data_IF_329873066072
#
_entry.id   IF_329873066072
#
_cell.length_a   1.000
_cell.length_b   1.000
_cell.length_c   1.000
_cell.angle_alpha   90.00
_cell.angle_beta   90.00
_cell.angle_gamma   90.00
#
_symmetry.space_group_name_H-M   'P 1'
#
loop_
_entity.id
_entity.type
_entity.pdbx_description
1 polymer ?
#
# COMPACT_ATOMS: atom_id res chain seq x y z
N UNK A 1 5.16 -9.09 -26.01
CA UNK A 1 5.04 -8.83 -24.54
C UNK A 1 3.64 -8.08 -24.45
N UNK A 2 3.03 -8.27 -23.03
CA UNK A 2 1.63 -7.77 -22.59
C UNK A 2 1.90 -6.54 -22.16
N UNK A 3 1.68 -5.58 -22.77
CA UNK A 3 2.13 -4.22 -23.14
C UNK A 3 1.03 -3.90 -21.38
N UNK A 4 1.37 -3.01 -20.11
CA UNK A 4 0.59 -2.57 -18.95
C UNK A 4 -0.17 -1.39 -19.71
N UNK A 5 -1.39 -1.61 -18.76
CA UNK A 5 -2.48 -1.05 -18.82
C UNK A 5 -1.88 0.87 -18.27
N UNK A 6 -2.01 1.53 -19.66
CA UNK A 6 -1.89 3.07 -18.25
C UNK A 6 -3.06 3.44 -17.91
N UNK A 7 -3.83 3.08 -17.92
CA UNK A 7 -5.02 3.23 -16.96
C UNK A 7 -5.14 2.95 -15.38
N UNK A 8 -4.53 1.67 -15.34
CA UNK A 8 -4.58 0.64 -14.32
C UNK A 8 -3.29 1.31 -13.48
N UNK A 9 -2.05 1.76 -14.27
CA UNK A 9 -1.26 1.94 -13.97
C UNK A 9 -1.26 3.30 -13.06
N UNK A 10 -2.08 4.50 -13.74
CA UNK A 10 -2.41 5.88 -13.23
C UNK A 10 -3.61 6.02 -11.81
N UNK A 11 -3.88 4.60 -12.06
CA UNK A 11 -5.48 4.73 -10.52
C UNK A 11 -4.48 4.24 -9.87
N UNK A 12 -3.93 3.06 -9.96
CA UNK A 12 -3.18 2.55 -8.86
C UNK A 12 -2.19 3.04 -7.83
N UNK A 13 -1.73 4.17 -9.07
CA UNK A 13 -0.82 5.35 -8.38
C UNK A 13 -1.31 6.52 -7.35
N UNK A 14 -2.57 6.75 -7.92
CA UNK A 14 -3.58 7.58 -7.62
C UNK A 14 -3.89 6.79 -6.26
N UNK A 15 -4.50 6.09 -6.32
CA UNK A 15 -4.88 5.52 -4.65
C UNK A 15 -3.84 5.40 -3.99
N UNK A 16 -2.66 4.69 -4.42
CA UNK A 16 -1.53 4.79 -3.42
C UNK A 16 -0.97 6.32 -2.88
N UNK A 17 -1.13 7.01 -3.48
CA UNK A 17 -0.91 8.72 -3.03
C UNK A 17 -2.02 8.83 -2.16
N UNK A 18 -3.28 8.91 -2.25
CA UNK A 18 -4.09 8.44 -0.45
C UNK A 18 -4.01 7.91 0.15
N UNK A 19 -3.65 6.62 0.17
CA UNK A 19 -2.88 5.87 1.32
C UNK A 19 -1.74 6.37 1.73
N UNK A 20 -0.75 7.24 0.97
CA UNK A 20 0.39 7.86 1.87
C UNK A 20 0.02 8.53 2.49
N UNK A 21 -0.93 9.73 1.88
CA UNK A 21 -1.68 10.89 2.77
C UNK A 21 -2.41 10.15 4.07
N UNK A 22 -3.02 9.24 3.90
CA UNK A 22 -3.49 8.50 5.25
C UNK A 22 -2.42 8.12 6.39
N UNK A 23 -1.40 7.56 5.64
CA UNK A 23 -0.48 7.07 6.57
C UNK A 23 0.33 8.08 7.03
N UNK A 24 0.91 9.10 6.66
CA UNK A 24 0.92 10.31 7.11
C UNK A 24 0.00 11.10 8.11
N UNK A 25 -0.60 10.99 7.77
CA UNK A 25 -1.42 11.70 8.92
C UNK A 25 -1.36 10.71 10.62
N UNK A 26 -1.57 8.99 9.97
CA UNK A 26 -1.21 8.50 11.48
C UNK A 26 -0.10 8.48 12.38
N UNK A 27 1.56 9.05 11.20
CA UNK A 27 1.96 9.46 11.94
C UNK A 27 2.27 10.00 13.16
N UNK A 28 1.56 11.32 12.82
CA UNK A 28 1.02 12.40 13.70
C UNK A 28 -0.02 12.12 15.32
N UNK A 29 -0.34 10.76 15.16
CA UNK A 29 -1.34 10.29 16.17
C UNK A 29 -0.48 10.09 17.35
N UNK A 30 -1.07 10.08 18.58
CA UNK A 30 -0.70 9.45 19.61
C UNK A 30 -0.83 7.64 19.41
N UNK A 31 0.39 7.35 20.13
CA UNK A 31 -0.14 5.57 19.95
C UNK A 31 -1.18 5.40 21.08
N UNK A 32 -2.09 4.46 21.03
CA UNK A 32 -2.60 4.02 21.76
C UNK A 32 -2.03 3.82 22.90
N UNK A 33 -2.62 3.89 24.34
CA UNK A 33 -1.93 3.53 26.07
C UNK A 33 -2.25 1.87 25.89
N UNK A 34 -1.25 1.09 26.19
CA UNK A 34 -1.45 -0.37 26.34
C UNK A 34 -2.49 -1.12 27.42
N UNK A 35 -3.52 -2.11 26.40
CA UNK A 35 -4.10 -2.19 27.38
C UNK A 35 -3.99 -2.81 28.93
N UNK A 36 -2.83 -3.27 28.93
CA UNK A 36 -2.38 -3.89 30.20
C UNK A 36 -1.58 -2.76 31.05
N UNK A 37 -1.83 -1.91 32.43
CA UNK A 37 -0.89 -1.31 33.21
C UNK A 37 -0.49 -2.40 33.60
N UNK A 38 0.49 -2.85 33.47
CA UNK A 38 1.68 -3.42 34.19
C UNK A 38 1.99 -2.65 35.74
N UNK A 39 1.92 -3.17 36.70
CA UNK A 39 2.17 -2.54 38.27
C UNK A 39 3.11 -1.49 38.31
N UNK A 40 4.00 -1.47 37.82
CA UNK A 40 4.94 -0.71 37.36
C UNK A 40 6.20 -0.13 36.16
N UNK A 41 4.65 0.13 35.31
CA UNK A 41 4.90 1.28 33.92
C UNK A 41 4.63 2.65 34.58
N UNK A 42 5.67 3.34 34.77
CA UNK A 42 5.50 4.14 35.85
C UNK A 42 5.21 5.77 34.41
N UNK A 43 4.11 5.96 34.28
CA UNK A 43 3.76 7.35 33.35
C UNK A 43 4.62 8.45 33.35
N UNK A 44 5.59 7.73 31.86
CA UNK A 44 6.08 9.23 31.37
C UNK A 44 6.91 9.86 32.23
N UNK A 45 8.08 9.06 32.34
CA UNK A 45 9.55 9.20 32.91
C UNK A 45 10.30 9.84 31.97
N UNK A 46 10.36 9.41 30.53
CA UNK A 46 10.95 9.34 29.64
C UNK A 46 10.39 10.76 28.44
N UNK A 47 11.43 11.31 27.82
CA UNK A 47 10.93 12.20 26.92
C UNK A 47 9.92 11.65 25.87
N UNK A 48 8.74 11.87 25.56
CA UNK A 48 7.85 10.94 24.36
C UNK A 48 8.80 11.74 23.06
N UNK A 49 9.27 10.22 22.76
CA UNK A 49 9.56 10.59 21.01
C UNK A 49 8.07 10.81 20.22
N UNK A 50 8.50 12.08 19.56
CA UNK A 50 7.03 13.10 18.88
C UNK A 50 7.18 11.90 17.74
N UNK A 51 5.95 12.05 17.95
CA UNK A 51 4.89 11.01 16.99
C UNK A 51 4.70 9.29 17.81
N UNK A 52 3.83 8.57 16.44
CA UNK A 52 3.25 7.64 16.48
C UNK A 52 5.14 6.44 15.80
N UNK A 53 5.95 5.73 16.50
CA UNK A 53 6.97 5.14 15.82
C UNK A 53 6.61 4.06 14.72
N UNK A 54 5.62 3.55 15.23
CA UNK A 54 5.15 2.48 14.10
C UNK A 54 4.79 3.23 12.80
N UNK A 55 4.18 4.16 12.78
CA UNK A 55 3.72 4.55 11.45
C UNK A 55 4.81 5.88 10.91
N UNK A 56 5.58 5.78 11.68
CA UNK A 56 6.80 6.26 11.21
C UNK A 56 7.83 5.54 10.38
N UNK A 57 7.78 4.73 11.09
CA UNK A 57 8.95 3.38 10.41
C UNK A 57 8.41 2.69 9.23
N UNK A 58 7.43 2.45 9.00
CA UNK A 58 6.43 1.95 8.38
C UNK A 58 6.40 3.11 6.73
N UNK A 59 6.09 3.99 7.37
CA UNK A 59 6.39 5.65 6.37
C UNK A 59 8.02 5.30 5.82
N UNK A 60 8.54 6.05 5.94
CA UNK A 60 9.78 5.84 5.33
C UNK A 60 10.62 4.76 4.90
N UNK A 61 10.31 3.59 5.52
CA UNK A 61 10.66 2.04 4.25
C UNK A 61 10.16 2.09 3.33
N UNK A 62 8.49 2.36 3.11
CA UNK A 62 7.70 2.63 2.16
C UNK A 62 8.21 3.64 0.65
N UNK A 63 8.51 4.82 1.63
CA UNK A 63 8.48 5.82 0.71
C UNK A 63 10.08 5.66 0.23
N UNK A 64 11.22 5.00 1.21
CA UNK A 64 12.61 4.94 0.30
C UNK A 64 12.37 3.64 -0.67
N UNK A 65 11.76 2.76 -0.39
CA UNK A 65 11.40 1.66 -1.94
C UNK A 65 10.76 2.75 -2.74
N UNK A 66 10.29 3.33 -2.57
CA UNK A 66 9.66 3.66 -3.97
C UNK A 66 10.06 4.83 -4.42
N UNK A 67 11.02 5.88 -3.80
CA UNK A 67 11.49 6.90 -4.27
C UNK A 67 12.67 5.83 -5.24
N UNK A 68 13.48 4.82 -4.80
CA UNK A 68 14.16 3.75 -5.69
C UNK A 68 14.06 3.52 -6.88
N UNK A 69 12.25 2.88 -6.96
CA UNK A 69 12.18 2.94 -7.93
C UNK A 69 11.39 3.59 -8.90
N UNK A 70 11.70 4.80 -8.43
CA UNK A 70 11.24 5.95 -9.24
C UNK A 70 12.27 6.66 -9.81
N UNK A 71 13.51 6.57 -9.14
CA UNK A 71 14.60 7.11 -9.63
C UNK A 71 14.97 6.13 -10.59
N UNK A 72 14.67 4.78 -11.55
CA UNK A 72 14.90 4.11 -12.26
C UNK A 72 13.50 4.23 -13.41
N UNK A 73 12.26 4.36 -12.93
CA UNK A 73 11.27 4.39 -13.41
C UNK A 73 11.75 5.96 -14.61
N UNK A 74 11.98 7.14 -13.69
CA UNK A 74 12.34 8.19 -14.42
C UNK A 74 13.54 8.87 -15.33
N UNK A 75 14.64 8.04 -14.57
CA UNK A 75 16.14 8.32 -14.54
C UNK A 75 16.90 7.72 -16.25
N UNK A 76 17.85 7.77 -15.95
CA UNK A 76 18.50 7.09 -17.28
C UNK A 76 18.10 5.67 -17.69
N UNK A 77 17.38 4.65 -17.07
CA UNK A 77 17.00 3.55 -17.22
C UNK A 77 14.97 3.37 -17.86
N UNK A 78 14.79 4.60 -17.51
CA UNK A 78 13.52 4.68 -17.84
C UNK A 78 13.49 5.86 -18.77
N UNK A 79 12.06 6.55 -18.35
CA UNK A 79 11.93 7.65 -19.70
C UNK A 79 12.09 8.87 -19.42
N UNK A 80 13.35 8.91 -18.82
CA UNK A 80 14.54 10.26 -19.08
C UNK A 80 13.73 11.51 -18.30
N UNK A 81 13.23 11.28 -17.39
CA UNK A 81 12.26 12.77 -16.48
C UNK A 81 13.45 12.94 -15.62
N UNK A 82 13.68 14.43 -15.83
CA UNK A 82 14.46 15.11 -14.43
C UNK A 82 13.38 15.07 -13.07
N UNK A 83 13.59 14.06 -11.83
CA UNK A 83 12.71 14.21 -10.78
C UNK A 83 14.09 15.22 -9.80
N UNK A 84 13.44 15.89 -8.67
CA UNK A 84 14.46 16.48 -7.80
C UNK A 84 14.16 15.82 -6.32
N UNK A 85 15.29 16.40 -5.51
CA UNK A 85 14.87 16.28 -4.14
C UNK A 85 13.56 16.63 -3.44
N UNK A 86 13.24 17.80 -3.92
CA UNK A 86 11.69 18.69 -3.99
C UNK A 86 10.50 17.38 -4.45
N UNK A 87 11.07 16.65 -5.03
CA UNK A 87 9.88 15.63 -5.54
C UNK A 87 9.24 14.24 -4.81
N UNK A 88 10.60 13.66 -3.90
CA UNK A 88 10.96 12.93 -3.43
C UNK A 88 10.00 12.75 -2.27
N UNK A 89 8.84 12.86 -1.92
CA UNK A 89 7.81 12.59 -1.14
C UNK A 89 6.84 11.77 -2.01
N UNK A 90 6.46 10.62 -0.96
CA UNK A 90 5.46 9.36 -1.50
C UNK A 90 4.19 10.01 -2.13
N UNK A 91 3.76 10.93 -1.77
CA UNK A 91 2.31 10.85 -2.82
C UNK A 91 2.40 12.21 -3.95
N UNK A 92 4.00 12.74 -4.23
CA UNK A 92 4.52 13.61 -5.54
C UNK A 92 4.99 13.01 -6.40
N UNK A 93 5.80 11.74 -5.85
CA UNK A 93 6.09 10.56 -6.40
C UNK A 93 4.60 9.76 -7.10
N UNK A 94 4.20 9.28 -6.04
CA UNK A 94 3.21 8.60 -7.01
C UNK A 94 2.15 9.73 -8.07
N UNK A 95 1.81 10.95 -7.91
CA UNK A 95 1.58 11.91 -8.58
C UNK A 95 1.95 12.03 -10.17
N UNK A 96 3.69 11.98 -9.65
CA UNK A 96 4.28 11.75 -11.12
C UNK A 96 4.28 10.49 -12.03
N UNK A 97 3.98 9.79 -10.90
CA UNK A 97 3.52 8.28 -11.90
C UNK A 97 2.50 8.22 -12.82
N UNK A 98 1.51 8.66 -11.88
CA UNK A 98 0.10 9.12 -12.77
C UNK A 98 0.08 10.12 -13.94
N UNK A 99 0.95 11.18 -13.81
CA UNK A 99 0.53 12.25 -14.86
C UNK A 99 1.88 11.70 -16.30
N UNK A 100 2.74 10.59 -15.80
CA UNK A 100 3.73 9.70 -16.47
C UNK A 100 2.87 8.76 -16.88
N UNK A 101 1.66 8.16 -16.49
CA UNK A 101 1.63 6.73 -16.82
C UNK A 101 1.67 6.09 -18.20
N UNK A 102 1.29 6.72 -19.01
CA UNK A 102 1.52 6.42 -20.65
C UNK A 102 2.94 6.04 -20.94
N UNK A 103 4.22 7.07 -20.75
CA UNK A 103 5.36 6.46 -21.22
C UNK A 103 5.97 5.44 -20.16
N UNK A 104 5.30 5.32 -18.74
CA UNK A 104 5.91 4.66 -18.37
C UNK A 104 5.15 2.86 -18.45
N UNK A 105 4.50 2.70 -19.27
CA UNK A 105 3.36 1.71 -19.38
C UNK A 105 4.01 0.95 -20.46
N UNK A 106 5.35 2.17 -21.26
CA UNK A 106 5.70 1.20 -22.23
C UNK A 106 7.09 0.56 -21.86
N UNK A 107 7.37 0.62 -20.66
CA UNK A 107 8.83 0.51 -20.22
C UNK A 107 8.73 -1.39 -20.50
N UNK A 108 9.73 -1.97 -20.77
CA UNK A 108 10.17 -3.46 -20.55
C UNK A 108 9.31 -4.41 -19.54
N UNK A 109 9.60 -3.46 -18.39
CA UNK A 109 9.49 -3.91 -16.68
C UNK A 109 8.14 -2.99 -16.80
N UNK A 110 7.44 -2.53 -17.20
CA UNK A 110 5.99 -1.70 -16.51
C UNK A 110 5.40 -2.82 -15.59
N UNK A 111 5.46 -3.84 -16.02
CA UNK A 111 4.87 -5.14 -15.23
C UNK A 111 5.12 -5.10 -14.12
N UNK A 112 6.37 -4.81 -13.41
CA UNK A 112 7.07 -4.88 -11.93
C UNK A 112 6.88 -3.59 -11.49
N UNK A 113 6.92 -2.55 -12.09
CA UNK A 113 6.46 -1.42 -11.75
C UNK A 113 4.83 -1.41 -11.64
N UNK A 114 3.79 -1.66 -11.95
CA UNK A 114 3.06 -1.65 -11.69
C UNK A 114 2.47 -2.98 -10.50
N UNK A 115 2.68 -4.39 -10.42
CA UNK A 115 3.08 -4.84 -9.54
C UNK A 115 2.99 -4.36 -7.86
N UNK A 116 4.67 -3.60 -7.69
CA UNK A 116 5.12 -3.02 -6.92
C UNK A 116 4.33 -2.26 -6.59
N UNK A 117 3.61 -0.88 -7.24
CA UNK A 117 2.54 -0.18 -6.73
C UNK A 117 1.51 -0.91 -5.89
N UNK A 118 0.41 -1.71 -6.49
CA UNK A 118 -0.56 -2.53 -6.16
C UNK A 118 -0.13 -3.25 -5.12
N UNK A 119 1.27 -3.73 -4.82
CA UNK A 119 1.55 -4.72 -3.23
C UNK A 119 1.78 -3.58 -2.00
N UNK A 120 2.45 -2.46 -2.73
CA UNK A 120 2.16 -1.44 -1.89
C UNK A 120 1.55 -0.84 -1.27
N UNK A 121 0.12 -0.31 -2.41
CA UNK A 121 -1.02 -0.20 -1.97
C UNK A 121 -2.15 -0.91 -1.16
N UNK A 122 -2.04 -2.36 -1.49
CA UNK A 122 -2.27 -3.42 -0.75
C UNK A 122 -1.89 -3.53 0.61
N UNK A 123 -0.43 -2.99 0.67
CA UNK A 123 -0.28 -3.36 2.51
C UNK A 123 -0.32 -2.34 3.33
N UNK A 124 -0.44 -1.16 2.55
CA UNK A 124 -0.62 0.03 3.32
C UNK A 124 -2.28 0.19 3.72
N UNK A 125 -3.35 -0.11 2.69
CA UNK A 125 -4.50 -0.26 3.19
C UNK A 125 -5.06 -1.62 4.21
N UNK A 126 -3.97 -2.33 3.92
CA UNK A 126 -4.21 -3.73 5.27
C UNK A 126 -4.19 -2.79 6.88
N UNK A 127 -3.16 -1.90 6.51
CA UNK A 127 -2.41 -1.36 7.76
C UNK A 127 -3.24 -0.22 8.09
N UNK A 128 -4.08 0.75 7.45
CA UNK A 128 -4.49 1.75 7.51
C UNK A 128 -6.20 1.34 7.60
N UNK A 129 -6.56 0.86 7.23
CA UNK A 129 -8.09 -0.02 6.73
C UNK A 129 -8.68 -1.42 7.68
N UNK A 130 -7.86 -1.44 8.98
CA UNK A 130 -7.75 -2.98 9.57
C UNK A 130 -9.46 -3.55 9.75
N UNK A 131 -10.58 -2.13 10.20
CA UNK A 131 -12.04 -3.11 10.29
C UNK A 131 -12.82 -3.20 8.80
N UNK A 132 -12.44 -2.40 7.96
CA UNK A 132 -12.74 -2.97 6.62
C UNK A 132 -12.32 -4.10 5.97
N UNK A 133 -11.17 -4.33 6.43
CA UNK A 133 -10.79 -5.73 5.67
C UNK A 133 -10.86 -7.00 6.79
N UNK A 134 -11.66 -6.76 8.10
CA UNK A 134 -12.16 -7.67 9.17
C UNK A 134 -13.24 -8.16 8.18
N UNK A 135 -14.50 -7.02 7.99
CA UNK A 135 -15.56 -7.40 7.17
C UNK A 135 -15.76 -7.64 6.48
N UNK A 136 -14.75 -7.20 5.60
CA UNK A 136 -14.50 -8.40 4.27
C UNK A 136 -14.31 -9.62 4.34
N UNK A 137 -13.02 -10.02 5.03
CA UNK A 137 -12.84 -11.30 5.52
C UNK A 137 -13.88 -11.98 6.28
N UNK A 138 -14.68 -11.42 6.83
CA UNK A 138 -16.18 -12.01 7.83
C UNK A 138 -17.13 -12.15 6.01
N UNK A 139 -17.17 -11.34 5.60
CA UNK A 139 -17.91 -11.33 4.12
C UNK A 139 -17.79 -12.46 3.25
N UNK A 140 -16.63 -12.57 3.07
CA UNK A 140 -15.64 -13.79 1.94
C UNK A 140 -16.30 -15.02 2.90
N UNK A 141 -15.56 -15.05 4.04
CA UNK A 141 -15.87 -16.37 4.67
C UNK A 141 -16.98 -16.69 5.04
N UNK A 142 -17.99 -16.14 5.17
CA UNK A 142 -19.24 -15.93 4.88
C UNK A 142 -20.36 -17.04 3.78
N UNK A 143 -19.49 -15.84 2.59
CA UNK A 143 -19.77 -16.35 1.32
C UNK A 143 -19.68 -18.15 0.84
N UNK A 144 -18.18 -18.40 1.23
CA UNK A 144 -17.61 -19.15 1.48
C UNK A 144 -18.51 -20.39 1.59
N UNK A 145 -19.03 -20.14 3.09
CA UNK A 145 -19.48 -21.34 4.11
C UNK A 145 -20.99 -21.81 3.32
N UNK A 146 -21.87 -20.73 2.52
CA UNK A 146 -22.88 -20.68 2.36
C UNK A 146 -22.74 -21.17 0.84
N UNK A 147 -21.92 -21.06 0.62
CA UNK A 147 -21.46 -21.82 -1.55
C UNK A 147 -21.32 -23.34 -0.86
N UNK A 148 -20.77 -23.93 0.27
CA UNK A 148 -20.23 -24.94 0.80
C UNK A 148 -21.97 -25.63 1.23
N UNK A 149 -22.43 -25.27 2.01
CA UNK A 149 -23.09 -25.83 2.06
C UNK A 149 -24.77 -25.91 0.96
N UNK A 150 -24.53 -25.06 0.36
CA UNK A 150 -25.72 -24.85 -1.25
C UNK A 150 -25.19 -25.92 -2.49
N UNK A 151 -23.89 -25.82 -2.36
CA UNK A 151 -23.30 -26.27 -3.37
C UNK A 151 -22.09 -28.10 -3.42
N UNK A 152 -22.05 -27.59 -2.10
CA UNK A 152 -20.92 -28.99 -1.65
C UNK A 152 -21.26 -29.89 -2.00
N UNK A 153 -22.97 -30.42 -2.16
CA UNK A 153 -22.91 -31.83 -2.60
C UNK A 153 -23.15 -32.05 -3.92
N UNK A 154 -23.61 -31.13 -4.73
CA UNK A 154 -23.47 -31.08 -6.21
C UNK A 154 -21.97 -31.20 -7.03
N UNK A 155 -20.76 -31.02 -5.86
CA UNK A 155 -19.84 -30.68 -6.89
C UNK A 155 -18.93 -32.49 -7.00
N UNK A 156 -19.53 -33.27 -5.99
CA UNK A 156 -19.02 -34.72 -6.01
C UNK A 156 -19.18 -35.51 -6.75
N UNK A 157 -20.34 -35.06 -7.51
CA UNK A 157 -21.45 -35.78 -9.04
C UNK A 157 -21.28 -35.54 -9.89
N UNK A 158 -19.56 -35.14 -10.30
CA UNK A 158 -19.67 -34.74 -11.75
C UNK A 158 -18.26 -35.30 -12.17
N UNK A 159 -17.55 -36.02 -11.68
CA UNK A 159 -16.49 -37.47 -11.79
C UNK A 159 -16.66 -38.71 -11.63
N UNK A 160 -17.60 -38.73 -13.02
CA UNK A 160 -17.47 -40.08 -13.52
C UNK A 160 -17.42 -40.17 -15.13
#
# INVERSE_FOLDING_TARGET
MKQTDEFQLRDTARELAELYVEMHRLKDTAPTPPEVKTRNSIKGAGPKSPGNWLWMYRYVTMEQNLRELCLNAFGADGIHVRITEADFTAPRLCGLIAWHAQPLSELDWAADLLQELDDQARMINRWVNPADQAAALLRSARVKWHLVEKYGSNLDMGRD
#
